data_IF_098520089539
#
_entry.id   IF_098520089539
#
_cell.length_a   1.000
_cell.length_b   1.000
_cell.length_c   1.000
_cell.angle_alpha   90.00
_cell.angle_beta   90.00
_cell.angle_gamma   90.00
#
_symmetry.space_group_name_H-M   'P 1'
#
loop_
_entity.id
_entity.type
_entity.pdbx_description
1 polymer ?
#
# COMPACT_ATOMS: atom_id res chain seq x y z
N UNK A 1 -9.52 11.26 26.18
CA UNK A 1 -10.20 10.57 24.97
C UNK A 1 -9.45 11.20 23.46
N UNK A 2 -8.53 10.82 22.77
CA UNK A 2 -7.98 11.33 21.68
C UNK A 2 -8.50 10.98 20.00
N UNK A 3 -8.82 12.17 19.86
CA UNK A 3 -9.35 13.00 18.68
C UNK A 3 -8.39 12.11 17.78
N UNK A 4 -7.49 11.98 17.44
CA UNK A 4 -6.83 11.19 16.54
C UNK A 4 -7.26 9.58 16.07
N UNK A 5 -8.09 9.15 17.23
CA UNK A 5 -8.65 7.78 16.86
C UNK A 5 -9.87 7.74 15.85
N UNK A 6 -10.75 8.94 15.24
CA UNK A 6 -11.81 9.09 15.06
C UNK A 6 -11.18 9.27 13.78
N UNK A 7 -10.50 10.07 13.58
CA UNK A 7 -9.95 10.44 12.07
C UNK A 7 -9.21 9.21 11.35
N UNK A 8 -8.28 8.42 11.84
CA UNK A 8 -8.17 7.12 11.83
C UNK A 8 -9.12 6.13 11.26
N UNK A 9 -9.99 6.14 11.95
CA UNK A 9 -10.95 5.28 11.72
C UNK A 9 -11.82 5.41 10.30
N UNK A 10 -12.08 7.00 10.61
CA UNK A 10 -12.78 7.17 9.53
C UNK A 10 -12.51 7.05 8.22
N UNK A 11 -10.58 7.27 8.04
CA UNK A 11 -10.33 7.08 6.51
C UNK A 11 -9.90 5.67 6.31
N UNK A 12 -9.79 4.50 7.78
CA UNK A 12 -9.93 3.37 7.30
C UNK A 12 -11.36 2.21 6.53
N UNK A 13 -12.58 3.04 7.51
CA UNK A 13 -13.76 3.06 6.65
C UNK A 13 -13.95 3.68 5.23
N UNK A 14 -13.79 4.63 4.45
CA UNK A 14 -13.10 5.02 3.07
C UNK A 14 -12.65 3.99 2.59
N UNK A 15 -11.47 3.53 3.27
CA UNK A 15 -10.90 2.63 2.31
C UNK A 15 -11.58 1.20 1.59
N UNK A 16 -12.18 0.86 3.01
CA UNK A 16 -13.32 -0.25 2.74
C UNK A 16 -13.95 -0.15 1.93
N UNK A 17 -14.83 1.10 2.22
CA UNK A 17 -16.21 1.35 1.23
C UNK A 17 -15.13 1.24 -0.29
N UNK A 18 -14.27 2.03 -0.57
CA UNK A 18 -13.43 2.17 -2.04
C UNK A 18 -13.03 0.89 -2.48
N UNK A 19 -12.68 0.06 -1.76
CA UNK A 19 -12.53 -1.57 -2.49
C UNK A 19 -13.45 -2.00 -2.33
N UNK A 20 -14.10 -2.47 -1.34
CA UNK A 20 -15.93 -2.92 -2.05
C UNK A 20 -16.79 -1.68 -3.18
N UNK A 21 -16.64 -0.94 -3.77
CA UNK A 21 -17.01 -0.44 -4.95
C UNK A 21 -16.35 -1.04 -5.60
N UNK A 22 -15.05 -1.80 -5.73
CA UNK A 22 -14.09 -2.06 -7.22
C UNK A 22 -15.05 -3.20 -7.37
N UNK A 23 -15.64 -3.65 -8.46
CA UNK A 23 -15.91 -4.76 -9.48
C UNK A 23 -14.52 -5.83 -9.69
N UNK A 24 -13.36 -4.76 -9.46
CA UNK A 24 -12.52 -5.36 -9.77
C UNK A 24 -11.32 -6.29 -8.89
N UNK A 25 -11.67 -6.12 -7.70
CA UNK A 25 -11.07 -6.40 -6.63
C UNK A 25 -11.73 -7.20 -5.35
N UNK A 26 -10.72 -8.32 -4.90
CA UNK A 26 -11.63 -9.00 -4.04
C UNK A 26 -11.92 -8.24 -2.56
N UNK A 27 -12.83 -8.48 -1.93
CA UNK A 27 -13.14 -7.66 -0.61
C UNK A 27 -11.94 -7.40 0.18
N UNK A 28 -10.93 -8.23 0.34
CA UNK A 28 -9.69 -7.58 0.55
C UNK A 28 -8.64 -7.09 0.23
N UNK A 29 -9.14 -6.37 -0.89
CA UNK A 29 -8.39 -5.34 -1.70
C UNK A 29 -7.05 -5.83 -2.82
N UNK A 30 -7.01 -7.14 -3.20
CA UNK A 30 -6.45 -7.84 -3.97
C UNK A 30 -7.06 -7.40 -5.75
N UNK A 31 -5.81 -7.23 -6.70
CA UNK A 31 -6.63 -7.36 -7.92
C UNK A 31 -6.84 -7.86 -8.65
N UNK A 32 -8.10 -8.76 -9.14
CA UNK A 32 -8.11 -9.93 -10.15
C UNK A 32 -8.01 -9.38 -11.22
N UNK A 33 -8.15 -10.48 -12.48
CA UNK A 33 -8.48 -10.77 -13.77
C UNK A 33 -9.55 -10.16 -14.27
N UNK A 34 -9.66 -10.24 -15.67
CA UNK A 34 -10.57 -10.05 -16.18
C UNK A 34 -11.89 -11.30 -15.67
N UNK A 35 -11.32 -12.29 -15.70
CA UNK A 35 -12.53 -13.77 -15.26
C UNK A 35 -12.34 -13.82 -13.57
N UNK A 36 -12.29 -12.89 -13.14
CA UNK A 36 -12.52 -12.59 -11.24
C UNK A 36 -11.18 -13.06 -10.79
N UNK A 37 -10.25 -14.09 -11.30
CA UNK A 37 -9.10 -14.84 -10.95
C UNK A 37 -8.09 -14.09 -10.39
N UNK A 38 -7.63 -14.62 -9.30
CA UNK A 38 -6.35 -13.18 -8.27
C UNK A 38 -5.00 -13.47 -9.79
N UNK A 39 -4.59 -12.32 -10.42
CA UNK A 39 -3.47 -12.24 -11.12
C UNK A 39 -2.33 -12.51 -10.43
N UNK A 40 -1.21 -12.90 -11.40
CA UNK A 40 0.03 -13.49 -11.16
C UNK A 40 1.22 -12.17 -11.99
N UNK A 41 1.75 -11.67 -10.34
CA UNK A 41 1.91 -11.16 -9.23
C UNK A 41 0.86 -10.87 -8.40
N UNK A 42 0.49 -11.18 -7.22
CA UNK A 42 -0.37 -10.78 -6.80
C UNK A 42 -0.04 -9.19 -6.30
N UNK A 43 -1.15 -8.06 -6.91
CA UNK A 43 -1.22 -6.58 -6.98
C UNK A 43 -2.47 -6.24 -6.08
N UNK A 44 -1.73 -5.36 -5.17
CA UNK A 44 -3.46 -4.51 -3.84
C UNK A 44 -3.95 -3.44 -5.07
N UNK A 45 -4.99 -3.66 -5.10
CA UNK A 45 -5.63 -2.45 -5.42
C UNK A 45 -5.51 -0.45 -4.77
N UNK A 46 -5.32 0.03 -5.76
CA UNK A 46 -5.13 1.97 -5.28
C UNK A 46 -6.37 2.58 -5.07
N UNK A 47 -7.49 1.74 -5.10
CA UNK A 47 -8.41 2.50 -4.96
C UNK A 47 -9.02 3.03 -3.28
N UNK A 48 -8.57 4.78 -2.76
CA UNK A 48 -8.90 5.17 -1.96
C UNK A 48 -7.18 5.51 -1.19
N UNK A 49 -6.11 5.18 -2.18
CA UNK A 49 -4.72 5.78 -1.82
C UNK A 49 -4.72 7.38 -2.76
N UNK A 50 -5.44 7.92 -2.46
CA UNK A 50 -4.61 9.53 -3.10
C UNK A 50 -3.39 9.05 -3.22
N UNK A 51 -2.96 8.60 -4.76
CA UNK A 51 -1.84 8.46 -5.16
C UNK A 51 -0.82 9.85 -4.55
N UNK A 52 -0.21 9.47 -3.13
CA UNK A 52 0.85 10.53 -2.90
C UNK A 52 2.35 10.12 -4.18
N UNK A 53 2.21 11.32 -4.40
CA UNK A 53 3.18 10.69 -5.96
C UNK A 53 4.55 9.97 -5.03
N UNK A 54 4.95 9.15 -5.85
CA UNK A 54 5.71 7.54 -5.48
C UNK A 54 7.38 8.66 -5.27
N UNK A 55 7.51 9.12 -4.11
CA UNK A 55 8.45 9.12 -3.60
C UNK A 55 9.79 8.00 -3.72
N UNK A 56 9.53 7.85 -5.01
CA UNK A 56 11.14 6.85 -5.08
C UNK A 56 12.12 7.54 -4.26
N UNK A 57 12.49 6.57 -3.79
CA UNK A 57 13.66 6.89 -2.76
C UNK A 57 14.67 6.42 -3.70
N UNK A 58 15.51 7.21 -4.48
CA UNK A 58 16.19 7.06 -4.94
C UNK A 58 17.33 5.94 -4.33
N UNK A 59 17.81 4.80 -4.59
CA UNK A 59 18.55 3.64 -3.28
C UNK A 59 19.61 3.82 -4.27
N UNK A 60 20.41 4.69 -4.25
CA UNK A 60 21.68 5.49 -4.60
C UNK A 60 22.29 5.54 -3.20
N UNK A 61 22.49 4.67 -2.55
CA UNK A 61 23.06 4.36 -1.33
C UNK A 61 23.60 3.05 -1.13
N UNK A 62 24.88 2.71 -1.13
CA UNK A 62 25.63 1.35 -0.84
C UNK A 62 25.33 1.39 0.93
N UNK A 63 24.73 0.29 1.15
CA UNK A 63 23.90 0.16 2.33
C UNK A 63 25.19 -0.15 3.40
N UNK A 64 25.80 -0.81 3.16
CA UNK A 64 27.40 -1.05 3.76
C UNK A 64 29.21 -0.54 3.60
N UNK A 65 29.17 0.52 4.80
CA UNK A 65 30.68 0.51 4.59
C UNK A 65 30.75 0.12 5.80
N UNK A 66 31.62 -1.07 5.89
CA UNK A 66 32.41 -2.14 6.89
C UNK A 66 33.54 -1.18 7.18
N UNK A 67 33.65 -0.19 7.93
CA UNK A 67 35.05 0.33 8.86
C UNK A 67 35.97 -0.80 9.37
N UNK A 68 36.74 -1.30 8.42
CA UNK A 68 38.10 -2.54 8.54
C UNK A 68 38.68 -1.04 9.62
N UNK A 69 39.23 -0.79 10.64
CA UNK A 69 39.70 -0.13 11.17
C UNK A 69 40.58 -1.20 12.03
N UNK A 70 41.53 -1.99 11.70
CA UNK A 70 42.93 -3.30 12.34
C UNK A 70 43.95 -1.87 12.80
N UNK A 71 43.86 -2.39 14.23
CA UNK A 71 45.20 -2.11 14.81
C UNK A 71 45.29 -2.96 15.24
#
# INVERSE_FOLDING_TARGET
MSRRSAVDQSAREARIAAIRACRGCDPCGWLLGGDRTPIDPAVRCTHGTTAAPSAVRDITEPIHQVDDTED
#
